data_IF_301652265198
#
_entry.id   IF_301652265198
#
_cell.length_a   1.000
_cell.length_b   1.000
_cell.length_c   1.000
_cell.angle_alpha   90.00
_cell.angle_beta   90.00
_cell.angle_gamma   90.00
#
_symmetry.space_group_name_H-M   'P 1'
#
loop_
_entity.id
_entity.type
_entity.pdbx_description
1 polymer ?
#
# COMPACT_ATOMS: atom_id res chain seq x y z
N UNK A 1 -9.45 7.68 13.18
CA UNK A 1 -7.79 7.68 12.51
C UNK A 1 -7.63 9.86 13.05
N UNK A 2 -6.29 9.55 12.67
CA UNK A 2 -5.23 10.94 12.87
C UNK A 2 -4.86 11.35 12.13
N UNK A 3 -4.95 12.18 11.29
CA UNK A 3 -4.16 12.63 9.92
C UNK A 3 -3.47 13.90 9.83
N UNK A 4 -2.17 13.97 9.88
CA UNK A 4 -0.97 15.16 9.99
C UNK A 4 0.06 15.40 8.67
N UNK A 5 -0.09 16.17 8.28
CA UNK A 5 0.59 17.01 7.58
C UNK A 5 2.23 17.02 8.15
N UNK A 6 3.59 16.29 7.74
CA UNK A 6 4.52 16.37 8.60
C UNK A 6 5.65 17.27 7.61
N UNK A 7 5.66 17.43 6.59
CA UNK A 7 6.00 18.50 5.46
C UNK A 7 5.17 18.98 4.45
N UNK A 8 5.71 19.49 3.31
CA UNK A 8 4.45 19.91 2.29
C UNK A 8 4.05 19.02 1.10
N UNK A 9 4.73 17.31 1.31
CA UNK A 9 5.08 16.23 0.34
C UNK A 9 4.73 15.49 1.25
N UNK A 10 4.51 15.63 2.61
CA UNK A 10 4.56 14.09 3.26
C UNK A 10 3.26 14.05 4.64
N UNK A 11 2.64 13.13 4.37
CA UNK A 11 1.24 12.52 5.05
C UNK A 11 1.61 11.86 5.82
N UNK A 12 1.18 11.50 7.08
CA UNK A 12 1.06 10.35 8.22
C UNK A 12 -0.75 10.33 8.27
N UNK A 13 -0.74 8.91 8.53
CA UNK A 13 -2.25 8.14 8.93
C UNK A 13 -1.91 7.48 9.71
N UNK A 14 -1.93 7.67 10.76
CA UNK A 14 -2.49 6.81 12.17
C UNK A 14 -3.71 6.92 12.74
N UNK A 15 -3.42 4.93 12.66
CA UNK A 15 -4.69 4.35 13.17
C UNK A 15 -4.92 4.12 14.72
N UNK A 16 -5.64 4.08 15.84
CA UNK A 16 -5.78 4.23 16.49
C UNK A 16 -4.62 2.39 17.31
N UNK A 17 -3.55 2.78 18.12
CA UNK A 17 -3.14 1.77 18.95
C UNK A 17 -4.05 0.65 18.98
N UNK A 18 -3.37 -0.66 18.28
CA UNK A 18 -3.84 -2.00 18.88
C UNK A 18 -3.56 -2.19 20.11
N UNK A 19 -4.51 -2.91 20.89
CA UNK A 19 -4.38 -3.33 22.20
C UNK A 19 -4.71 -4.66 22.29
N UNK A 20 -5.20 -5.37 23.06
CA UNK A 20 -5.46 -7.13 23.81
C UNK A 20 -6.74 -7.35 22.93
N UNK A 21 -7.59 -6.22 22.84
CA UNK A 21 -9.17 -6.88 22.73
C UNK A 21 -9.32 -5.87 20.74
N UNK A 22 -8.64 -4.60 20.61
CA UNK A 22 -8.61 -4.07 19.54
C UNK A 22 -7.79 -3.98 18.25
N UNK A 23 -8.03 -4.24 17.13
CA UNK A 23 -7.18 -4.45 16.35
C UNK A 23 -7.87 -3.29 14.87
N UNK A 24 -7.16 -2.58 14.61
CA UNK A 24 -7.62 -1.40 13.72
C UNK A 24 -8.42 -1.65 12.49
N UNK A 25 -7.39 -2.35 11.77
CA UNK A 25 -7.56 -2.90 10.23
C UNK A 25 -8.83 -4.42 10.46
N UNK A 26 -9.61 -4.44 12.00
CA UNK A 26 -10.17 -5.35 12.05
C UNK A 26 -11.71 -4.98 12.07
N UNK A 27 -11.33 -3.64 12.27
CA UNK A 27 -12.42 -2.54 12.77
C UNK A 27 -13.25 -2.35 11.61
N UNK A 28 -14.26 -2.58 10.56
CA UNK A 28 -14.63 -2.31 9.41
C UNK A 28 -15.14 -0.61 9.30
N UNK A 29 -15.17 0.18 10.36
CA UNK A 29 -15.24 1.68 9.93
C UNK A 29 -13.85 2.17 10.03
N UNK A 30 -12.92 1.91 10.42
CA UNK A 30 -11.63 2.29 10.50
C UNK A 30 -11.19 2.05 9.33
N UNK A 31 -11.29 0.88 8.75
CA UNK A 31 -10.74 0.49 7.60
C UNK A 31 -11.61 1.33 6.54
N UNK A 32 -13.24 1.50 6.36
CA UNK A 32 -13.82 2.09 5.67
C UNK A 32 -13.18 3.73 5.33
N UNK A 33 -12.54 4.27 6.66
CA UNK A 33 -12.01 5.60 7.28
C UNK A 33 -10.80 5.76 6.18
N UNK A 34 -10.09 4.90 6.40
CA UNK A 34 -8.88 4.38 6.10
C UNK A 34 -8.69 4.43 4.52
N UNK A 35 -9.52 3.68 4.13
CA UNK A 35 -9.64 3.22 2.65
C UNK A 35 -10.09 4.57 2.33
N UNK A 36 -10.89 5.19 2.68
CA UNK A 36 -11.44 6.53 1.57
C UNK A 36 -10.75 7.71 1.68
N UNK A 37 -9.67 7.81 2.48
CA UNK A 37 -8.96 8.80 2.44
C UNK A 37 -7.61 8.88 1.90
N UNK A 38 -7.10 7.13 1.39
CA UNK A 38 -6.22 6.95 0.81
C UNK A 38 -6.85 7.03 -0.37
N UNK A 39 -7.69 6.27 -0.78
CA UNK A 39 -8.42 6.54 -2.22
C UNK A 39 -8.46 7.56 -2.81
N UNK A 40 -9.08 8.93 -2.24
CA UNK A 40 -9.24 10.27 -2.54
C UNK A 40 -7.60 10.70 -2.36
N UNK A 41 -6.82 10.32 -2.05
CA UNK A 41 -5.37 11.26 -1.67
C UNK A 41 -4.62 11.40 -3.61
N UNK A 42 -4.90 10.24 -4.65
CA UNK A 42 -4.38 10.53 -5.57
C UNK A 42 -4.89 9.83 -6.96
N UNK A 43 -4.38 9.26 -8.09
CA UNK A 43 -4.97 9.44 -9.21
C UNK A 43 -5.49 7.72 -8.83
N UNK A 44 -6.26 6.99 -9.94
CA UNK A 44 -6.61 5.61 -9.43
C UNK A 44 -6.32 4.63 -11.01
N UNK A 45 -6.54 3.59 -11.32
CA UNK A 45 -6.31 2.25 -9.93
C UNK A 45 -4.82 2.92 -9.06
N UNK A 46 -5.34 1.78 -7.77
CA UNK A 46 -4.00 2.08 -6.98
C UNK A 46 -3.33 0.66 -7.03
N UNK A 47 -2.03 0.68 -7.01
CA UNK A 47 -1.38 -0.42 -7.06
C UNK A 47 -0.82 -0.94 -5.48
N UNK A 48 -0.97 -1.97 -4.74
CA UNK A 48 -0.02 -2.68 -3.80
C UNK A 48 0.53 -3.51 -3.99
N UNK A 49 2.05 -3.54 -3.50
CA UNK A 49 3.25 -3.76 -3.48
C UNK A 49 3.30 -4.68 -2.04
N UNK A 50 3.40 -6.30 -2.02
CA UNK A 50 3.85 -6.39 -0.86
C UNK A 50 5.06 -7.11 -0.83
N UNK A 51 5.72 -6.93 -0.18
CA UNK A 51 7.32 -7.21 0.44
C UNK A 51 7.24 -8.71 0.92
N UNK A 52 7.76 -9.40 0.75
CA UNK A 52 8.09 -10.92 1.70
C UNK A 52 9.09 -11.75 0.98
N UNK A 53 9.77 -12.37 2.46
CA UNK A 53 11.42 -13.09 2.55
C UNK A 53 10.85 -14.42 1.90
N UNK A 54 9.39 -14.64 2.33
CA UNK A 54 9.29 -16.65 2.46
C UNK A 54 8.35 -17.02 1.43
N UNK A 55 7.31 -17.70 1.59
CA UNK A 55 6.33 -18.07 0.96
C UNK A 55 5.18 -16.96 0.92
N UNK A 56 4.93 -16.46 -0.49
CA UNK A 56 3.87 -15.68 -0.94
C UNK A 56 2.56 -15.70 -0.12
N UNK A 57 2.10 -15.12 0.99
CA UNK A 57 1.01 -14.53 1.77
C UNK A 57 -0.17 -15.51 0.81
N UNK A 58 -0.77 -16.22 1.63
CA UNK A 58 -1.75 -17.07 1.25
C UNK A 58 -3.38 -15.99 1.05
N UNK A 59 -3.92 -15.45 1.44
CA UNK A 59 -4.34 -14.20 1.15
C UNK A 59 -4.28 -13.74 -0.19
N UNK A 60 -3.31 -13.04 -1.04
CA UNK A 60 -2.65 -12.88 -2.02
C UNK A 60 -3.69 -13.52 -2.89
N UNK A 61 -3.70 -14.70 -3.26
CA UNK A 61 -4.18 -15.56 -4.07
C UNK A 61 -5.14 -15.30 -4.83
N UNK A 62 -5.76 -14.73 -3.90
CA UNK A 62 -7.51 -14.20 -4.17
C UNK A 62 -7.74 -13.11 -5.17
N UNK A 63 -6.12 -12.29 -5.11
CA UNK A 63 -5.73 -11.22 -5.89
C UNK A 63 -5.41 -11.13 -7.67
N UNK A 64 -4.87 -12.46 -7.93
CA UNK A 64 -4.03 -12.87 -8.94
C UNK A 64 -2.66 -12.05 -9.12
N UNK A 65 -1.74 -11.91 -7.92
CA UNK A 65 -1.00 -11.00 -8.28
C UNK A 65 -0.14 -11.56 -8.95
N UNK A 66 0.57 -10.18 -9.63
CA UNK A 66 1.70 -10.31 -10.78
C UNK A 66 2.91 -10.06 -9.72
N UNK A 67 3.75 -11.60 -9.79
CA UNK A 67 5.46 -11.42 -8.84
C UNK A 67 5.96 -10.63 -9.57
N UNK A 68 7.87 -10.43 -8.61
CA UNK A 68 8.55 -9.69 -9.15
C UNK A 68 9.77 -10.11 -8.29
N UNK A 69 10.61 -10.44 -8.41
CA UNK A 69 12.21 -10.69 -7.41
C UNK A 69 13.24 -9.58 -6.90
N UNK A 70 12.17 -8.55 -7.07
CA UNK A 70 12.95 -7.36 -6.21
C UNK A 70 11.51 -5.96 -5.57
N UNK A 71 11.78 -5.97 -4.80
CA UNK A 71 10.80 -4.63 -3.98
C UNK A 71 11.46 -3.44 -3.67
N UNK A 72 10.63 -2.21 -3.25
CA UNK A 72 11.17 -1.08 -3.25
C UNK A 72 11.59 -1.34 -1.97
N UNK A 73 11.35 -2.39 -0.36
CA UNK A 73 12.24 -2.38 0.67
C UNK A 73 13.19 -3.07 0.58
N UNK A 74 13.72 -3.83 -0.49
CA UNK A 74 15.19 -4.42 -0.80
C UNK A 74 14.58 -5.93 -0.92
N UNK A 75 13.61 -6.36 -0.25
CA UNK A 75 12.86 -7.88 -0.15
C UNK A 75 13.46 -8.28 -1.47
N UNK A 76 13.37 -9.68 -1.04
CA UNK A 76 14.04 -10.91 -2.39
C UNK A 76 12.22 -11.07 -2.87
N UNK A 77 11.65 -10.84 -2.81
CA UNK A 77 10.49 -11.43 -3.43
C UNK A 77 9.19 -10.28 -3.15
N UNK A 78 8.06 -9.96 -4.04
CA UNK A 78 7.16 -8.88 -3.86
C UNK A 78 6.05 -9.41 -4.79
N UNK A 79 4.96 -9.26 -4.84
CA UNK A 79 3.52 -9.19 -5.25
C UNK A 79 2.80 -7.89 -5.32
N UNK A 80 2.65 -7.35 -6.46
CA UNK A 80 1.53 -6.45 -6.54
C UNK A 80 0.19 -6.73 -7.12
N UNK A 81 -1.04 -6.34 -7.03
CA UNK A 81 -1.94 -6.07 -7.03
C UNK A 81 -2.45 -5.09 -7.16
N UNK A 82 -3.29 -5.09 -8.26
CA UNK A 82 -4.24 -3.57 -8.74
C UNK A 82 -5.45 -3.63 -8.20
N UNK A 83 -5.84 -2.30 -7.55
CA UNK A 83 -7.02 -2.32 -6.99
C UNK A 83 -7.51 -1.21 -7.72
N UNK A 84 -8.85 -1.93 -8.23
CA UNK A 84 -9.42 -0.80 -9.18
C UNK A 84 -10.81 -0.04 -8.72
N UNK A 85 -11.64 -0.33 -7.37
CA UNK A 85 -12.21 0.23 -6.91
C UNK A 85 -12.08 0.51 -5.00
N UNK A 86 -12.66 1.45 -4.58
CA UNK A 86 -12.22 1.60 -3.04
C UNK A 86 -12.94 0.02 -2.34
N UNK A 87 -13.94 -0.54 -2.67
CA UNK A 87 -14.12 -1.65 -2.23
C UNK A 87 -13.01 -2.73 -2.36
N UNK A 88 -12.21 -2.56 -3.14
CA UNK A 88 -11.12 -3.45 -3.28
C UNK A 88 -9.83 -2.73 -2.14
N UNK A 89 -9.64 -1.42 -2.35
CA UNK A 89 -8.90 -1.45 -1.41
C UNK A 89 -9.21 -1.32 0.41
N UNK A 90 -10.26 -1.43 0.86
CA UNK A 90 -11.19 -1.47 2.01
C UNK A 90 -10.97 -3.74 2.47
N UNK A 91 -11.45 -4.12 1.58
CA UNK A 91 -11.01 -5.32 1.05
C UNK A 91 -9.54 -5.86 1.86
N UNK A 92 -8.74 -5.38 0.61
CA UNK A 92 -7.36 -5.37 0.90
C UNK A 92 -6.86 -5.06 2.16
N UNK A 93 -6.71 -3.97 2.51
CA UNK A 93 -6.74 -3.73 4.14
C UNK A 93 -7.41 -4.79 5.33
N UNK A 94 -8.31 -5.16 5.27
CA UNK A 94 -8.67 -6.33 6.18
C UNK A 94 -8.13 -7.40 6.29
N UNK A 95 -7.90 -8.03 4.88
CA UNK A 95 -7.32 -9.16 4.84
C UNK A 95 -6.14 -9.48 4.57
N UNK A 96 -5.37 -8.36 4.78
CA UNK A 96 -4.12 -8.50 4.64
C UNK A 96 -3.29 -8.01 5.83
N UNK A 97 -3.76 -7.47 6.93
CA UNK A 97 -3.39 -7.12 8.69
C UNK A 97 -2.63 -8.04 9.04
N UNK A 98 -1.59 -7.42 9.45
CA UNK A 98 -1.11 -7.12 9.77
C UNK A 98 -0.22 -5.99 8.56
N UNK A 99 -0.08 -5.92 7.74
CA UNK A 99 0.24 -5.44 6.21
C UNK A 99 1.92 -4.98 6.25
N UNK A 100 2.87 -5.85 7.39
CA UNK A 100 3.95 -5.56 7.07
C UNK A 100 4.35 -5.72 5.61
N UNK A 101 5.44 -4.88 5.58
CA UNK A 101 6.16 -4.69 4.12
C UNK A 101 5.42 -4.67 3.04
N UNK A 102 4.31 -3.74 2.71
CA UNK A 102 3.27 -3.05 1.92
C UNK A 102 3.27 -1.89 2.19
N UNK A 103 3.17 -1.80 0.87
CA UNK A 103 3.38 -0.66 -0.06
C UNK A 103 2.20 0.02 -1.02
N UNK A 104 1.19 1.34 -0.93
CA UNK A 104 0.24 1.14 -2.38
C UNK A 104 1.28 2.45 -2.76
N UNK A 105 0.97 2.36 -4.15
CA UNK A 105 1.42 3.45 -5.32
C UNK A 105 0.10 4.09 -6.08
N UNK A 106 0.80 5.06 -6.23
CA UNK A 106 -0.69 5.86 -7.02
C UNK A 106 0.28 6.51 -8.49
N UNK A 107 -0.39 5.14 -9.01
CA UNK A 107 0.46 5.33 -10.81
C UNK A 107 0.26 6.88 -11.63
N UNK A 108 0.94 7.29 -12.10
CA UNK A 108 1.31 8.76 -13.16
C UNK A 108 0.70 8.91 -14.00
N UNK A 109 0.75 7.14 -14.81
CA UNK A 109 0.52 7.08 -16.14
C UNK A 109 -0.33 5.82 -16.48
N UNK A 110 -0.11 4.13 -15.42
CA UNK A 110 -1.02 3.64 -15.84
C UNK A 110 0.06 2.20 -14.94
N UNK A 111 -0.73 1.64 -14.45
CA UNK A 111 -0.50 0.56 -13.53
C UNK A 111 0.55 -0.51 -14.49
N UNK A 112 0.67 -1.08 -15.67
CA UNK A 112 1.09 -1.64 -16.57
C UNK A 112 2.67 -0.84 -16.50
N UNK A 113 2.29 0.11 -16.73
CA UNK A 113 3.88 1.21 -16.78
C UNK A 113 4.79 1.03 -15.27
N UNK A 114 3.80 1.09 -14.39
CA UNK A 114 4.26 0.75 -12.92
C UNK A 114 4.89 -0.77 -12.35
N UNK A 115 4.40 -1.92 -12.71
CA UNK A 115 4.59 -3.06 -12.81
C UNK A 115 6.18 -3.25 -14.44
N UNK A 116 6.15 -2.69 -15.01
CA UNK A 116 7.40 -2.61 -15.76
C UNK A 116 8.47 -2.47 -14.95
N UNK A 117 8.41 -1.35 -14.50
CA UNK A 117 9.63 -0.22 -13.58
C UNK A 117 9.35 -1.38 -12.29
N UNK A 118 8.84 -1.72 -11.50
CA UNK A 118 9.14 -2.28 -10.86
C UNK A 118 9.81 -4.10 -10.95
N UNK A 119 9.11 -4.55 -11.92
CA UNK A 119 10.14 -5.48 -12.41
C UNK A 119 11.46 -5.35 -13.07
N UNK A 120 11.60 -4.36 -13.70
CA UNK A 120 12.94 -4.04 -13.62
C UNK A 120 13.78 -3.97 -12.58
N UNK A 121 13.16 -3.80 -11.20
CA UNK A 121 13.85 -3.43 -10.39
C UNK A 121 14.67 -2.17 -9.53
N UNK A 122 15.25 -2.33 -8.48
CA UNK A 122 16.01 -1.26 -7.75
C UNK A 122 14.73 0.27 -7.92
N UNK A 123 14.63 1.45 -7.73
CA UNK A 123 14.27 2.92 -7.67
C UNK A 123 13.47 3.02 -9.02
N UNK A 124 13.38 2.47 -10.18
CA UNK A 124 12.69 3.09 -11.27
C UNK A 124 11.47 3.35 -10.85
N UNK A 125 10.88 2.50 -10.45
CA UNK A 125 9.25 2.87 -10.49
C UNK A 125 8.56 4.19 -9.59
N UNK A 126 9.88 4.75 -8.41
CA UNK A 126 9.49 6.12 -8.13
C UNK A 126 9.41 7.16 -8.96
N UNK A 127 9.87 6.76 -11.02
CA UNK A 127 9.44 8.10 -12.31
C UNK A 127 8.29 7.41 -12.50
N UNK A 128 7.66 6.80 -11.97
CA UNK A 128 6.10 5.88 -12.59
C UNK A 128 4.99 6.56 -11.74
N UNK A 129 5.06 6.54 -10.57
CA UNK A 129 3.73 7.02 -9.71
C UNK A 129 4.09 8.67 -9.51
N UNK A 130 3.06 9.30 -8.82
CA UNK A 130 2.69 10.57 -8.29
C UNK A 130 2.93 10.12 -6.81
N UNK A 131 2.79 9.37 -5.93
CA UNK A 131 2.76 9.03 -4.68
C UNK A 131 2.85 7.71 -3.99
N UNK A 132 3.57 7.13 -2.76
CA UNK A 132 3.43 6.07 -2.47
C UNK A 132 2.57 6.20 -1.27
N UNK A 133 2.78 5.33 -0.26
CA UNK A 133 2.22 5.05 0.67
C UNK A 133 2.38 3.93 1.59
N UNK A 134 3.79 3.72 2.58
CA UNK A 134 4.24 3.06 3.00
C UNK A 134 3.30 2.84 4.50
N UNK A 135 3.51 1.57 4.63
CA UNK A 135 2.21 0.57 5.97
C UNK A 135 3.25 0.18 6.92
N UNK A 136 3.16 1.03 8.10
CA UNK A 136 4.41 0.85 9.48
C UNK A 136 3.48 0.50 10.77
N UNK A 137 4.80 0.04 11.11
CA UNK A 137 4.18 -0.65 12.65
C UNK A 137 2.87 -1.70 12.75
N UNK A 138 3.01 -2.41 11.97
CA UNK A 138 1.72 -3.23 11.59
C UNK A 138 0.53 -2.89 11.46
N UNK A 139 0.16 -1.91 10.48
CA UNK A 139 -0.63 -1.54 10.29
C UNK A 139 -1.15 -0.12 10.72
N UNK A 140 -0.51 0.11 11.81
CA UNK A 140 -0.88 1.26 12.71
C UNK A 140 -0.70 2.48 11.88
N UNK A 141 0.25 2.60 11.37
CA UNK A 141 0.61 3.88 11.05
C UNK A 141 1.17 3.62 9.33
N UNK A 142 0.45 4.47 8.59
CA UNK A 142 0.42 4.89 6.88
C UNK A 142 1.99 6.14 6.48
N UNK A 143 2.80 6.00 6.06
CA UNK A 143 3.55 7.52 5.62
C UNK A 143 3.46 7.48 4.24
N UNK A 144 2.53 8.37 3.72
CA UNK A 144 2.27 8.51 2.54
C UNK A 144 3.10 9.61 2.36
N UNK A 145 3.74 9.94 0.91
CA UNK A 145 4.96 10.64 0.22
C UNK A 145 4.47 10.73 -0.87
N UNK A 146 3.92 12.11 -1.39
CA UNK A 146 4.19 12.60 -3.05
C UNK A 146 5.41 12.82 -3.39
N UNK A 147 5.42 12.32 -4.95
CA UNK A 147 6.89 12.42 -5.49
C UNK A 147 6.74 13.25 -6.23
N UNK A 148 7.19 14.41 -6.56
CA UNK A 148 7.44 15.50 -6.69
C UNK A 148 7.57 15.38 -8.89
N UNK A 149 7.39 15.78 -9.12
CA UNK A 149 7.37 15.23 -11.30
C UNK A 149 8.86 15.48 -11.70
#
# INVERSE_FOLDING_TARGET
MQVSQVAYDRFVVVLPPADADYRPLADPETVAETAAWLWEFGPTPLVAVVSYDGATPSWLSAWSPRKFDTTPEGAKKGAAVVLSERADLERFLSEGAPHEHTELLWPSISEAKTFEALSAGGNAWMKTIDAHAKIANKGERFEVEQIEP
#
